data_IF_068416744858
#
_entry.id   IF_068416744858
#
_cell.length_a   1.000
_cell.length_b   1.000
_cell.length_c   1.000
_cell.angle_alpha   90.00
_cell.angle_beta   90.00
_cell.angle_gamma   90.00
#
_symmetry.space_group_name_H-M   'P 1'
#
loop_
_entity.id
_entity.type
_entity.pdbx_description
1 polymer ?
#
# COMPACT_ATOMS: atom_id res chain seq x y z
N UNK A 1 -17.55 -26.10 -5.55
CA UNK A 1 -16.87 -24.57 -6.43
C UNK A 1 -16.21 -24.11 -6.09
N UNK A 2 -14.95 -24.68 -5.44
CA UNK A 2 -14.13 -24.22 -4.08
C UNK A 2 -13.09 -23.17 -5.29
N UNK A 3 -13.35 -22.01 -4.92
CA UNK A 3 -12.43 -20.60 -5.34
C UNK A 3 -10.84 -20.81 -4.60
N UNK A 4 -10.13 -20.98 -5.07
CA UNK A 4 -8.89 -21.33 -4.71
C UNK A 4 -8.13 -20.25 -4.25
N UNK A 5 -8.20 -19.66 -3.06
CA UNK A 5 -8.00 -18.47 -1.84
C UNK A 5 -6.43 -18.75 -2.28
N UNK A 6 -5.72 -18.51 -3.23
CA UNK A 6 -4.14 -18.24 -3.55
C UNK A 6 -3.50 -17.35 -3.81
N UNK A 7 -4.83 -16.80 -4.70
CA UNK A 7 -4.14 -15.33 -5.76
C UNK A 7 -3.99 -13.93 -4.11
N UNK A 8 -4.66 -14.30 -3.12
CA UNK A 8 -4.64 -13.39 -2.09
C UNK A 8 -2.83 -13.55 -1.50
N UNK A 9 -2.12 -14.12 -1.01
CA UNK A 9 -1.46 -14.73 -0.50
C UNK A 9 0.08 -14.46 -1.20
N UNK A 10 -0.03 -13.72 -2.34
CA UNK A 10 1.46 -13.79 -3.40
C UNK A 10 1.25 -12.19 -3.67
N UNK A 11 0.20 -11.58 -3.37
CA UNK A 11 0.55 -10.15 -4.03
C UNK A 11 1.96 -9.53 -3.81
N UNK A 12 2.37 -8.77 -5.02
CA UNK A 12 3.96 -8.53 -4.79
C UNK A 12 4.68 -9.00 -4.03
N UNK A 13 5.57 -10.20 -3.63
CA UNK A 13 5.97 -10.35 -2.24
C UNK A 13 7.58 -9.88 -2.63
N UNK A 14 8.25 -10.15 -3.67
CA UNK A 14 9.35 -9.43 -3.73
C UNK A 14 9.34 -7.64 -3.58
N UNK A 15 8.76 -7.18 -3.71
CA UNK A 15 8.49 -5.94 -3.72
C UNK A 15 8.36 -5.72 -2.25
N UNK A 16 7.04 -6.14 -1.46
CA UNK A 16 7.53 -6.16 -0.02
C UNK A 16 8.52 -6.47 0.99
N UNK A 17 9.32 -7.77 0.40
CA UNK A 17 10.60 -7.63 0.83
C UNK A 17 11.84 -6.65 0.83
N UNK A 18 11.90 -5.99 -0.55
CA UNK A 18 12.60 -4.95 -0.86
C UNK A 18 12.25 -3.90 0.05
N UNK A 19 10.96 -3.25 0.17
CA UNK A 19 10.19 -2.41 1.17
C UNK A 19 11.14 -2.22 2.92
N UNK A 20 10.73 -3.87 2.79
CA UNK A 20 10.98 -4.28 4.60
C UNK A 20 12.16 -4.20 4.72
N UNK A 21 13.34 -4.28 3.51
CA UNK A 21 14.86 -4.35 3.75
C UNK A 21 15.23 -2.79 3.01
N UNK A 22 14.44 -1.93 2.95
CA UNK A 22 15.11 -0.47 2.48
C UNK A 22 15.60 0.10 3.35
N UNK A 23 16.28 0.18 4.08
CA UNK A 23 17.28 1.05 5.03
C UNK A 23 18.05 2.23 4.54
N UNK A 24 18.09 2.31 3.19
CA UNK A 24 18.71 3.39 2.55
C UNK A 24 17.87 4.43 1.82
N UNK A 25 16.74 4.27 2.30
CA UNK A 25 15.34 5.00 2.21
C UNK A 25 14.97 5.54 0.36
N UNK A 26 15.39 4.36 -0.20
CA UNK A 26 14.85 3.80 -2.12
C UNK A 26 13.41 4.70 -2.07
N UNK A 27 13.16 5.17 -3.35
CA UNK A 27 11.42 5.14 -3.35
C UNK A 27 10.73 4.06 -4.09
N UNK A 28 9.49 4.24 -3.32
CA UNK A 28 8.54 3.04 -3.81
C UNK A 28 7.16 3.76 -4.10
N UNK A 29 7.25 3.53 -5.58
CA UNK A 29 6.34 3.55 -6.36
C UNK A 29 4.99 2.57 -6.37
N UNK A 30 3.99 3.08 -6.39
CA UNK A 30 2.63 1.76 -6.30
C UNK A 30 2.33 2.42 -8.30
N UNK A 31 2.31 1.37 -8.51
CA UNK A 31 2.02 2.05 -10.31
C UNK A 31 0.35 1.52 -10.68
N UNK A 32 -0.28 1.89 -11.77
CA UNK A 32 -1.22 1.17 -12.55
C UNK A 32 -2.43 0.93 -11.74
N UNK A 33 -2.85 1.86 -10.65
CA UNK A 33 -4.20 1.75 -9.42
C UNK A 33 -4.97 2.93 -9.98
N UNK A 34 -5.84 2.64 -10.00
CA UNK A 34 -6.93 4.23 -9.56
C UNK A 34 -7.12 4.40 -7.81
N UNK A 35 -6.74 5.88 -7.81
CA UNK A 35 -6.38 6.81 -6.83
C UNK A 35 -7.72 7.44 -6.20
N UNK A 36 -8.14 7.24 -5.17
CA UNK A 36 -9.42 8.16 -4.67
C UNK A 36 -8.27 9.43 -3.68
N UNK A 37 -7.90 10.29 -4.37
CA UNK A 37 -6.86 11.18 -3.52
C UNK A 37 -7.80 12.07 -2.17
N UNK A 38 -9.10 12.16 -2.47
CA UNK A 38 -9.79 13.36 -1.76
C UNK A 38 -10.10 14.53 -1.65
N UNK A 39 -8.67 14.92 -2.49
CA UNK A 39 -8.53 16.58 -3.10
C UNK A 39 -9.96 16.76 -4.01
N UNK A 40 -10.42 17.82 -3.57
CA UNK A 40 -11.88 18.17 -4.79
C UNK A 40 -11.61 18.58 -6.19
N UNK A 41 -10.08 19.23 -6.00
CA UNK A 41 -9.57 20.05 -7.30
C UNK A 41 -8.77 18.50 -8.06
N UNK A 42 -8.06 17.51 -7.61
CA UNK A 42 -7.32 16.40 -8.12
C UNK A 42 -8.43 15.12 -8.65
N UNK A 43 -9.96 14.98 -7.65
CA UNK A 43 -10.60 13.87 -7.84
C UNK A 43 -10.01 12.56 -7.58
N UNK A 44 -10.62 11.92 -8.73
CA UNK A 44 -10.15 10.52 -8.94
C UNK A 44 -9.41 10.10 -10.49
N UNK A 45 -8.19 9.44 -10.05
CA UNK A 45 -7.48 8.73 -10.80
C UNK A 45 -7.46 7.39 -11.23
N UNK A 46 -7.17 7.06 -12.99
CA UNK A 46 -7.35 5.40 -12.81
C UNK A 46 -6.10 5.55 -13.49
N UNK A 47 -5.21 4.17 -13.44
CA UNK A 47 -3.83 4.14 -14.34
C UNK A 47 -3.24 5.06 -13.71
N UNK A 48 -3.02 5.30 -12.68
CA UNK A 48 -2.30 6.58 -11.88
C UNK A 48 -0.98 5.93 -11.04
N UNK A 49 -0.25 6.58 -10.57
CA UNK A 49 0.86 6.23 -9.77
C UNK A 49 0.64 7.09 -8.52
N UNK A 50 1.36 6.32 -7.01
CA UNK A 50 2.12 6.90 -5.98
C UNK A 50 3.37 6.99 -5.72
N UNK A 51 4.55 8.17 -6.00
CA UNK A 51 5.50 7.43 -5.51
C UNK A 51 5.92 8.53 -4.13
N UNK A 52 6.53 7.76 -3.56
CA UNK A 52 6.79 7.67 -2.45
C UNK A 52 8.36 7.59 -1.96
N UNK A 53 8.76 8.46 -0.91
CA UNK A 53 10.36 8.35 -0.75
C UNK A 53 10.54 8.52 0.88
N UNK A 54 10.48 7.22 1.60
CA UNK A 54 10.71 7.75 3.15
C UNK A 54 9.02 8.00 3.76
N UNK A 55 8.66 9.01 4.58
CA UNK A 55 7.82 9.41 5.25
C UNK A 55 6.72 10.26 4.04
N UNK A 56 6.95 10.46 2.64
CA UNK A 56 6.95 11.32 2.14
C UNK A 56 6.38 11.32 0.56
N UNK A 57 4.84 11.50 0.24
CA UNK A 57 4.61 11.28 -0.99
C UNK A 57 4.99 12.45 -2.06
N UNK A 58 6.28 12.09 -2.60
CA UNK A 58 6.74 12.93 -3.62
C UNK A 58 5.73 13.31 -4.96
N UNK A 59 4.91 12.13 -5.76
CA UNK A 59 4.40 12.39 -6.29
C UNK A 59 2.74 11.77 -6.58
N UNK A 60 2.06 12.36 -7.57
CA UNK A 60 0.60 10.96 -7.13
C UNK A 60 0.26 11.89 -8.89
N UNK A 61 0.18 10.53 -10.06
CA UNK A 61 -0.86 10.92 -10.84
C UNK A 61 0.13 10.30 -12.03
N UNK A 62 -0.07 9.80 -13.58
CA UNK A 62 0.03 8.73 -14.10
C UNK A 62 1.67 8.94 -15.21
N UNK A 63 2.01 7.97 -15.13
CA UNK A 63 3.30 7.74 -15.92
C UNK A 63 4.69 7.80 -15.14
N UNK A 64 4.25 8.29 -13.70
CA UNK A 64 5.39 8.25 -12.81
C UNK A 64 6.37 7.23 -13.08
N UNK A 65 5.83 5.90 -13.33
CA UNK A 65 7.08 4.61 -13.71
C UNK A 65 8.03 5.08 -14.06
N UNK A 66 8.14 6.10 -15.02
CA UNK A 66 9.56 6.18 -15.98
C UNK A 66 10.67 6.54 -15.77
N UNK A 67 10.18 7.97 -14.41
CA UNK A 67 10.87 8.55 -13.66
C UNK A 67 11.66 7.68 -12.57
N UNK A 68 10.84 7.31 -12.12
CA UNK A 68 11.03 6.13 -10.77
C UNK A 68 11.88 5.18 -11.19
N UNK A 69 11.72 4.54 -12.11
CA UNK A 69 12.41 3.19 -12.70
C UNK A 69 14.19 3.85 -12.96
N UNK A 70 14.47 4.83 -13.38
CA UNK A 70 15.48 5.65 -13.37
C UNK A 70 16.34 5.64 -12.46
N UNK A 71 15.65 6.17 -10.99
CA UNK A 71 16.06 6.18 -9.68
C UNK A 71 16.40 4.87 -8.97
N UNK A 72 16.31 3.49 -9.28
CA UNK A 72 16.10 2.52 -9.00
C UNK A 72 15.03 2.24 -7.81
N UNK A 73 13.84 2.78 -8.20
CA UNK A 73 12.45 2.66 -7.14
C UNK A 73 11.99 1.36 -6.77
N UNK A 74 11.74 0.93 -5.79
CA UNK A 74 10.68 -0.44 -5.51
C UNK A 74 9.47 -0.40 -6.28
N UNK A 75 9.08 -0.59 -7.08
CA UNK A 75 7.86 -1.16 -8.06
C UNK A 75 7.12 -1.77 -7.37
N UNK A 76 5.88 -1.70 -7.03
CA UNK A 76 4.39 -2.33 -6.74
C UNK A 76 3.66 -1.98 -7.71
N UNK A 77 3.24 -3.29 -8.44
CA UNK A 77 2.55 -3.23 -9.56
C UNK A 77 0.59 -3.61 -9.11
N UNK A 78 -0.02 -2.44 -8.79
CA UNK A 78 -1.52 -2.02 -8.55
C UNK A 78 -2.23 -2.20 -9.60
N UNK A 79 -2.22 -2.59 -10.97
CA UNK A 79 -3.24 -3.25 -11.25
C UNK A 79 -4.26 -3.67 -11.19
N UNK A 80 -5.65 -3.47 -11.09
CA UNK A 80 -6.83 -3.62 -10.58
C UNK A 80 -7.17 -3.24 -9.01
N UNK A 81 -6.51 -2.43 -8.83
CA UNK A 81 -6.46 -2.01 -6.95
C UNK A 81 -7.06 -0.87 -7.31
N UNK A 82 -7.77 -0.15 -6.35
CA UNK A 82 -8.17 1.25 -5.98
C UNK A 82 -7.13 1.31 -4.41
N UNK A 83 -6.39 2.34 -4.58
CA UNK A 83 -5.96 3.20 -3.70
C UNK A 83 -6.77 4.28 -2.96
N UNK A 84 -6.65 4.42 -1.79
CA UNK A 84 -7.60 5.18 -1.11
C UNK A 84 -6.84 5.97 0.33
N UNK A 85 -6.88 7.28 0.44
CA UNK A 85 -6.41 7.14 1.82
C UNK A 85 -6.74 6.95 2.74
N UNK A 86 -5.98 5.56 3.60
CA UNK A 86 -6.41 5.58 5.09
C UNK A 86 -6.36 6.40 5.78
N UNK A 87 -8.21 7.31 6.17
CA UNK A 87 -8.85 7.99 7.40
C UNK A 87 -8.24 7.67 8.31
N UNK A 88 -7.14 8.39 8.94
CA UNK A 88 -6.77 8.50 10.51
C UNK A 88 -7.87 8.53 11.45
N UNK A 89 -8.67 7.92 11.37
CA UNK A 89 -8.65 7.38 12.98
C UNK A 89 -8.86 5.88 13.36
N UNK A 90 -7.96 5.23 12.24
CA UNK A 90 -7.92 3.81 12.36
C UNK A 90 -6.49 3.23 13.47
N UNK A 91 -5.85 4.27 12.75
CA UNK A 91 -4.32 4.10 13.97
C UNK A 91 -4.87 4.18 15.63
N UNK A 92 -5.88 4.55 16.10
CA UNK A 92 -6.38 4.10 17.17
C UNK A 92 -6.73 2.59 17.34
N UNK A 93 -7.04 2.04 16.21
CA UNK A 93 -7.72 0.76 16.99
C UNK A 93 -6.69 0.00 17.04
N UNK A 94 -5.36 0.16 16.97
CA UNK A 94 -4.15 -0.47 16.99
C UNK A 94 -3.28 -0.04 18.28
N UNK A 95 -4.11 0.85 18.75
CA UNK A 95 -3.62 0.67 20.69
C UNK A 95 -2.77 1.88 20.67
N UNK A 96 -2.55 3.11 19.53
CA UNK A 96 -2.02 4.22 20.31
C UNK A 96 -2.77 5.27 20.55
N UNK A 97 -2.74 6.22 21.81
CA UNK A 97 -4.08 7.02 22.71
C UNK A 97 -3.19 8.27 21.53
N UNK A 98 -4.26 8.83 20.71
CA UNK A 98 -3.73 10.40 19.69
C UNK A 98 -4.45 10.76 19.34
N UNK A 99 -5.52 12.02 19.99
CA UNK A 99 -5.88 12.92 19.16
C UNK A 99 -6.98 12.83 18.07
N UNK A 100 -8.15 12.45 17.90
CA UNK A 100 -9.31 12.92 17.05
C UNK A 100 -9.03 14.25 16.62
N UNK A 101 -8.43 14.30 14.84
CA UNK A 101 -8.12 15.72 14.03
C UNK A 101 -9.15 14.56 12.65
N UNK A 102 -10.00 15.88 12.30
CA UNK A 102 -11.04 15.15 11.08
C UNK A 102 -10.03 16.05 9.95
N UNK A 103 -9.15 15.78 9.55
CA UNK A 103 -8.14 15.48 8.74
C UNK A 103 -8.39 14.42 7.89
N UNK A 104 -9.55 14.35 7.15
CA UNK A 104 -8.71 13.32 5.89
C UNK A 104 -7.48 13.19 5.00
N UNK A 105 -6.63 12.96 5.63
CA UNK A 105 -5.58 12.66 4.75
C UNK A 105 -5.93 13.10 3.04
N UNK A 106 -5.51 13.79 2.39
CA UNK A 106 -5.25 13.67 0.95
C UNK A 106 -4.05 12.94 0.59
N UNK A 107 -4.38 12.22 -0.62
CA UNK A 107 -3.13 11.30 -1.89
C UNK A 107 -2.86 12.83 -2.41
N UNK A 108 -1.97 13.42 -2.07
CA UNK A 108 -1.18 14.77 -2.02
C UNK A 108 0.08 15.05 -2.25
N UNK A 109 1.21 15.11 -3.28
CA UNK A 109 2.37 15.61 -2.70
C UNK A 109 2.70 16.46 -1.59
N UNK A 110 3.93 16.38 -0.81
CA UNK A 110 3.69 16.70 0.45
C UNK A 110 3.27 15.84 1.78
N UNK A 111 2.36 15.10 1.53
CA UNK A 111 1.57 14.63 2.99
C UNK A 111 2.32 13.23 3.19
N UNK A 112 2.32 12.49 4.58
CA UNK A 112 2.32 11.36 4.36
C UNK A 112 1.50 9.94 3.87
N UNK A 113 2.43 8.96 2.90
CA UNK A 113 1.86 8.09 2.48
C UNK A 113 1.11 7.10 3.79
N UNK A 114 -0.05 7.37 3.30
CA UNK A 114 -1.23 6.62 4.84
C UNK A 114 -2.22 6.29 3.63
N UNK A 115 -2.64 5.10 3.02
CA UNK A 115 -3.62 4.66 2.57
C UNK A 115 -3.42 3.43 2.29
N UNK A 116 -4.61 2.88 1.84
CA UNK A 116 -5.21 1.53 1.87
C UNK A 116 -5.17 1.27 0.03
N UNK A 117 -4.28 -0.06 -0.08
CA UNK A 117 -4.70 -1.09 -1.48
C UNK A 117 -5.31 -1.95 -1.16
N UNK A 118 -6.96 -2.06 -1.96
CA UNK A 118 -7.69 -2.67 -2.08
C UNK A 118 -8.24 -2.92 -3.45
N UNK A 119 -8.66 -4.68 -4.06
CA UNK A 119 -9.24 -4.51 -4.86
C UNK A 119 -10.42 -3.53 -5.40
N UNK A 120 -10.41 -3.35 -6.69
CA UNK A 120 -11.51 -2.17 -7.41
C UNK A 120 -12.93 -2.48 -6.97
N UNK A 121 -13.00 -4.13 -6.99
CA UNK A 121 -14.38 -4.68 -7.07
C UNK A 121 -15.31 -4.17 -5.24
N UNK A 122 -13.80 -4.01 -4.25
CA UNK A 122 -14.39 -4.26 -3.19
C UNK A 122 -14.58 -2.41 -2.63
N UNK A 123 -14.39 -1.43 -3.69
CA UNK A 123 -13.90 -0.14 -3.04
C UNK A 123 -14.39 1.07 -3.99
N UNK A 124 -15.63 0.73 -4.52
CA UNK A 124 -16.03 2.13 -5.22
C UNK A 124 -15.83 3.52 -4.58
N UNK A 125 -16.00 3.56 -3.41
CA UNK A 125 -15.41 4.83 -2.58
C UNK A 125 -15.03 4.95 -1.20
N UNK A 126 -13.87 6.03 -0.59
CA UNK A 126 -13.25 5.72 0.79
C UNK A 126 -14.09 4.95 1.54
N UNK A 127 -15.67 5.11 1.97
CA UNK A 127 -16.29 4.28 3.03
C UNK A 127 -16.13 2.82 3.00
N UNK A 128 -16.29 2.33 1.72
CA UNK A 128 -15.96 0.82 0.95
C UNK A 128 -15.01 0.38 1.18
N UNK A 129 -13.74 0.98 0.75
CA UNK A 129 -12.63 0.89 1.28
C UNK A 129 -12.39 0.16 2.38
N UNK A 130 -12.67 0.79 3.36
CA UNK A 130 -12.62 1.24 4.76
C UNK A 130 -13.14 0.04 5.32
N UNK A 131 -14.89 -0.19 5.18
CA UNK A 131 -15.83 -1.27 5.77
C UNK A 131 -15.12 -2.48 5.23
N UNK A 132 -14.15 -2.86 3.97
CA UNK A 132 -13.38 -3.71 3.74
C UNK A 132 -12.16 -3.88 4.81
N UNK A 133 -11.70 -3.24 5.13
CA UNK A 133 -10.78 -3.28 5.90
C UNK A 133 -10.92 -3.76 7.22
N UNK A 134 -12.27 -3.64 7.97
CA UNK A 134 -12.87 -3.66 8.78
C UNK A 134 -13.30 -4.60 9.26
N UNK A 135 -14.01 -5.33 8.01
CA UNK A 135 -14.72 -6.80 7.49
C UNK A 135 -14.05 -8.09 7.54
N UNK A 136 -13.12 -7.65 6.29
CA UNK A 136 -12.57 -8.37 5.35
C UNK A 136 -11.07 -8.04 4.90
N UNK A 137 -10.13 -8.18 6.25
CA UNK A 137 -8.88 -8.03 6.41
C UNK A 137 -8.48 -8.12 5.69
N UNK A 138 -8.52 -10.01 5.49
CA UNK A 138 -7.68 -10.75 3.86
C UNK A 138 -7.60 -10.36 2.74
N UNK A 139 -8.90 -9.51 2.55
CA UNK A 139 -9.04 -9.14 1.24
C UNK A 139 -7.93 -7.65 0.62
N UNK A 140 -7.75 -6.75 1.98
CA UNK A 140 -6.90 -5.91 1.63
C UNK A 140 -5.20 -6.41 1.27
N UNK A 141 -4.73 -5.33 -0.09
CA UNK A 141 -3.60 -5.72 0.01
C UNK A 141 -2.61 -4.78 0.54
N UNK A 142 -2.97 -3.80 0.57
CA UNK A 142 -1.80 -3.29 1.97
C UNK A 142 -2.91 -2.23 2.35
N UNK A 143 -1.55 -2.10 3.63
CA UNK A 143 -2.24 -0.55 4.22
C UNK A 143 -0.62 -0.03 4.82
N UNK A 144 -0.25 0.48 4.31
CA UNK A 144 0.86 1.99 4.31
C UNK A 144 0.48 2.79 5.29
N UNK A 145 1.47 2.99 5.97
CA UNK A 145 1.74 3.76 7.02
C UNK A 145 2.55 4.69 7.34
N UNK A 146 2.84 6.12 7.26
CA UNK A 146 4.14 6.25 7.02
C UNK A 146 5.34 6.10 5.96
N UNK A 147 4.63 5.92 5.01
CA UNK A 147 5.39 4.60 4.02
C UNK A 147 6.18 3.42 4.36
N UNK A 148 5.39 2.79 5.45
CA UNK A 148 5.72 1.32 5.82
C UNK A 148 4.42 0.45 5.59
N UNK A 149 4.74 -0.50 5.22
CA UNK A 149 3.47 -1.78 5.40
C UNK A 149 3.07 -1.97 6.36
N UNK A 150 2.48 -1.72 6.92
CA UNK A 150 1.29 -2.67 8.36
C UNK A 150 0.86 -3.62 8.04
N UNK A 151 0.07 -3.92 6.90
CA UNK A 151 -0.96 -4.74 6.23
C UNK A 151 -0.38 -5.25 4.87
N UNK A 152 -0.33 -6.63 4.09
CA UNK A 152 -0.04 -6.97 3.30
C UNK A 152 -0.69 -8.08 3.06
N UNK A 153 -1.26 -8.37 1.68
CA UNK A 153 -2.17 -9.79 1.31
C UNK A 153 -2.32 -10.06 2.79
N UNK A 154 -3.21 -9.09 3.18
CA UNK A 154 -4.03 -9.72 4.27
C UNK A 154 -3.01 -10.12 5.61
N UNK A 155 -2.11 -10.01 5.61
CA UNK A 155 -1.11 -10.48 6.39
C UNK A 155 -0.43 -9.42 6.96
N UNK A 156 0.09 -9.54 8.77
CA UNK A 156 0.86 -8.50 9.23
C UNK A 156 2.47 -8.28 8.58
N UNK A 157 3.18 -6.94 7.88
CA UNK A 157 3.93 -6.84 7.34
C UNK A 157 5.27 -6.63 8.08
N UNK A 158 5.29 -6.78 9.58
CA UNK A 158 6.31 -6.67 11.09
C UNK A 158 6.21 -8.51 11.40
N UNK A 159 5.48 -9.24 11.32
CA UNK A 159 5.57 -10.15 11.61
C UNK A 159 6.30 -11.12 10.81
N UNK A 160 6.27 -10.77 9.47
CA UNK A 160 6.87 -11.27 8.03
C UNK A 160 8.60 -10.45 8.00
N UNK A 161 8.58 -9.56 8.49
CA UNK A 161 10.02 -8.93 8.50
C UNK A 161 10.79 -9.91 9.80
N UNK A 162 10.14 -10.05 10.66
CA UNK A 162 10.50 -10.78 12.15
C UNK A 162 10.91 -12.29 11.46
N UNK A 163 9.97 -13.07 10.41
CA UNK A 163 10.19 -14.16 10.26
C UNK A 163 11.77 -14.89 9.87
N UNK A 164 12.04 -15.73 10.46
CA UNK A 164 13.68 -16.27 9.95
C UNK A 164 13.24 -16.85 8.13
N UNK A 165 14.24 -15.96 7.25
CA UNK A 165 13.92 -16.17 6.08
C UNK A 165 14.62 -17.51 5.90
N UNK A 166 14.06 -18.60 5.13
CA UNK A 166 14.19 -19.52 5.27
C UNK A 166 15.47 -19.71 3.92
N UNK A 167 16.41 -20.40 4.51
CA UNK A 167 17.71 -20.52 3.99
C UNK A 167 17.42 -21.75 3.19
N UNK A 168 17.46 -21.02 1.55
CA UNK A 168 17.21 -22.10 0.90
C UNK A 168 18.68 -23.15 0.91
N UNK A 169 18.48 -24.52 1.46
CA UNK A 169 19.97 -25.28 1.92
C UNK A 169 20.26 -25.40 0.43
N UNK A 170 21.46 -25.15 0.02
CA UNK A 170 21.78 -25.68 -1.71
C UNK A 170 22.17 -26.85 -1.52
N UNK A 171 21.19 -27.68 -2.49
CA UNK A 171 21.61 -28.90 -3.07
C UNK A 171 23.36 -28.90 -3.36
N UNK A 172 23.83 -29.73 -2.15
CA UNK A 172 24.66 -30.69 -2.67
C UNK A 172 24.74 -31.64 -3.10
N UNK A 173 24.92 -32.44 -4.51
CA UNK A 173 25.46 -32.98 -5.31
C UNK A 173 25.61 -34.45 -4.90
#
# INVERSE_FOLDING_TARGET
MSITDTDTVSWNPKALDEILSNEEGRPVLFTNARILTMDPLIGAMVGADILSVGSLIVGVGPGIVTAAEDDNAIVVDCTGMTIVPAVVDTVALAGGRGRHSEHVATLTPGNTPDFLVVPDELADDVPGAVATLLSRPEQVRALVAAGRPVLWAGTDAADRATAPRRASLPHRT
#
